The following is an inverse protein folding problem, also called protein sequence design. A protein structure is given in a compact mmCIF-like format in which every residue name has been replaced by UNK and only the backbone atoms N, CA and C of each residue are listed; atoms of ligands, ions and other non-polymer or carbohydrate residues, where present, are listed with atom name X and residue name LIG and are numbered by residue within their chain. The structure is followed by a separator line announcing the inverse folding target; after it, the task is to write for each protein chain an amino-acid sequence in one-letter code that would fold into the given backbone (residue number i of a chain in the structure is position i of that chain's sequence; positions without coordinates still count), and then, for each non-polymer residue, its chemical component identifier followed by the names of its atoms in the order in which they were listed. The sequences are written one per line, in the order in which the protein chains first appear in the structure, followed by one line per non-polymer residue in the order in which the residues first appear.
data_IF_076578394096
#
_entry.id   IF_076578394096
#
_cell.length_a   1.000
_cell.length_b   1.000
_cell.length_c   1.000
_cell.angle_alpha   90.00
_cell.angle_beta   90.00
_cell.angle_gamma   90.00
#
_symmetry.space_group_name_H-M   'P 1'
#
loop_
_entity.id
_entity.type
_entity.pdbx_description
1 polymer ?
#
# COMPACT_ATOMS: atom_id res chain seq x y z
N UNK A 1 6.44 12.30 15.64
CA UNK A 1 6.31 12.35 14.56
C UNK A 1 4.94 13.54 14.56
N UNK A 2 5.39 14.83 14.13
CA UNK A 2 4.40 15.71 14.56
C UNK A 2 4.13 16.95 12.75
N UNK A 3 2.76 16.76 12.27
CA UNK A 3 2.71 17.38 11.42
C UNK A 3 2.00 18.63 11.76
N UNK A 4 1.67 19.88 10.93
CA UNK A 4 1.13 21.24 11.48
C UNK A 4 0.80 22.03 10.20
N UNK A 5 -0.47 22.04 10.11
CA UNK A 5 -0.86 22.61 9.13
C UNK A 5 -1.61 23.95 10.20
N UNK A 6 -1.89 25.02 8.99
CA UNK A 6 -2.49 26.39 9.82
C UNK A 6 -3.74 26.03 10.48
N UNK A 7 -4.68 24.78 10.42
CA UNK A 7 -5.86 24.40 10.82
C UNK A 7 -5.69 23.03 11.38
N UNK A 8 -4.68 22.19 11.10
CA UNK A 8 -4.57 20.63 11.45
C UNK A 8 -3.49 20.50 12.26
N UNK A 9 -3.35 19.74 13.48
CA UNK A 9 -2.39 19.36 13.85
C UNK A 9 -2.20 17.63 14.35
N UNK A 10 -0.99 16.85 13.88
CA UNK A 10 -1.10 15.49 14.28
C UNK A 10 0.30 14.95 14.71
N UNK A 11 -0.30 14.34 16.29
CA UNK A 11 0.99 13.88 16.66
C UNK A 11 0.42 12.28 16.26
N UNK A 12 2.01 11.85 16.60
CA UNK A 12 2.02 10.02 16.53
C UNK A 12 3.30 10.28 17.06
N UNK A 13 2.78 8.41 17.82
CA UNK A 13 4.22 7.85 18.68
C UNK A 13 3.99 6.58 18.06
N UNK A 14 5.08 5.81 18.02
CA UNK A 14 5.12 4.46 17.98
C UNK A 14 5.94 3.83 18.85
N UNK A 15 5.98 2.68 19.27
CA UNK A 15 6.85 1.72 19.56
C UNK A 15 6.85 0.22 18.89
N UNK A 16 7.65 -0.23 18.70
CA UNK A 16 7.67 -1.75 17.81
C UNK A 16 8.72 -2.21 18.93
N UNK A 17 8.74 -3.54 19.49
CA UNK A 17 9.71 -4.43 20.23
C UNK A 17 9.14 -5.87 19.92
N UNK A 18 10.00 -6.53 19.70
CA UNK A 18 9.86 -8.44 18.95
C UNK A 18 11.03 -9.09 20.02
N UNK A 19 10.24 -9.81 20.59
CA UNK A 19 11.35 -11.24 21.52
C UNK A 19 11.40 -12.39 20.88
N UNK A 20 11.70 -13.06 20.94
CA UNK A 20 12.22 -14.39 20.51
C UNK A 20 13.36 -15.58 20.91
N UNK A 21 12.73 -16.52 21.06
CA UNK A 21 13.31 -17.30 21.75
C UNK A 21 13.20 -18.78 21.40
N UNK A 22 14.27 -19.29 20.59
CA UNK A 22 14.73 -21.09 20.38
C UNK A 22 14.48 -21.75 20.71
N UNK A 23 14.02 -23.10 21.07
CA UNK A 23 14.36 -24.18 21.89
C UNK A 23 14.06 -25.43 20.76
N UNK A 24 15.31 -26.15 20.56
CA UNK A 24 15.08 -27.47 19.83
C UNK A 24 14.87 -26.75 17.99
N UNK A 25 13.64 -27.22 17.81
CA UNK A 25 13.25 -26.62 16.17
C UNK A 25 12.09 -25.81 16.71
N UNK A 26 11.54 -25.61 17.61
CA UNK A 26 10.61 -24.39 17.61
C UNK A 26 10.99 -23.22 17.97
N UNK A 27 10.72 -22.05 17.15
CA UNK A 27 11.07 -20.62 17.63
C UNK A 27 9.79 -19.75 18.30
N UNK A 28 9.61 -19.48 19.51
CA UNK A 28 8.55 -19.06 20.27
C UNK A 28 9.41 -17.22 19.98
N UNK A 29 7.88 -16.76 19.06
CA UNK A 29 8.15 -14.79 18.93
C UNK A 29 7.10 -14.10 19.61
N UNK A 30 7.65 -13.48 20.01
CA UNK A 30 6.44 -12.00 20.44
C UNK A 30 6.78 -10.88 19.89
N UNK A 31 5.57 -10.56 19.63
CA UNK A 31 5.76 -8.85 18.73
C UNK A 31 4.45 -8.02 19.69
N UNK A 32 5.37 -6.64 20.47
CA UNK A 32 4.91 -5.72 20.88
C UNK A 32 4.60 -4.36 19.69
N UNK A 33 3.53 -3.76 19.50
CA UNK A 33 3.65 -2.76 19.10
C UNK A 33 2.26 -1.66 20.18
N UNK A 34 2.48 -0.20 20.28
CA UNK A 34 1.90 0.58 20.48
C UNK A 34 2.28 1.49 19.93
N UNK A 35 1.11 2.16 19.56
CA UNK A 35 0.88 3.33 18.45
C UNK A 35 0.00 4.17 19.01
N UNK A 36 0.50 5.70 19.02
CA UNK A 36 -0.83 6.81 19.79
C UNK A 36 -0.63 7.82 17.92
N UNK A 37 -1.69 7.59 17.81
CA UNK A 37 -2.00 8.93 16.97
C UNK A 37 -3.10 9.97 17.89
N UNK A 38 -2.72 11.13 17.77
CA UNK A 38 -3.86 12.11 18.16
C UNK A 38 -3.63 13.40 17.40
N UNK A 39 -4.75 13.21 16.55
CA UNK A 39 -5.35 14.09 15.54
C UNK A 39 -6.61 15.51 15.90
N UNK A 40 -6.14 16.68 15.51
CA UNK A 40 -7.06 17.53 15.73
C UNK A 40 -6.75 18.71 14.66
N UNK A 41 -8.39 19.12 14.25
CA UNK A 41 -8.40 20.10 13.60
C UNK A 41 -9.22 20.87 13.62
N UNK A 42 -9.29 22.41 13.52
CA UNK A 42 -10.46 23.41 13.54
C UNK A 42 -9.52 24.01 14.75
N UNK A 43 -9.78 25.50 14.51
CA UNK A 43 -9.45 26.62 15.77
C UNK A 43 -10.43 26.95 16.54
N UNK A 44 -10.23 27.62 17.64
CA UNK A 44 -11.06 28.22 18.92
C UNK A 44 -12.19 29.41 18.19
N UNK A 45 -11.71 29.87 16.72
CA UNK A 45 -12.56 31.08 16.68
C UNK A 45 -13.91 30.72 16.50
N UNK A 46 -14.75 31.49 16.66
CA UNK A 46 -16.19 31.13 17.27
C UNK A 46 -16.83 31.81 15.97
N UNK A 47 -16.16 32.63 14.67
CA UNK A 47 -16.59 33.78 13.58
C UNK A 47 -16.53 33.17 12.64
N UNK A 48 -16.30 31.64 12.33
CA UNK A 48 -16.31 31.05 11.35
C UNK A 48 -17.53 30.05 10.96
N UNK A 49 -18.45 30.32 9.80
CA UNK A 49 -19.37 29.53 9.79
C UNK A 49 -20.07 28.41 10.56
N UNK A 50 -21.24 27.78 10.54
CA UNK A 50 -21.71 26.47 11.28
C UNK A 50 -21.02 25.24 10.52
N UNK A 51 -20.40 25.28 9.93
CA UNK A 51 -19.61 23.88 9.30
C UNK A 51 -18.38 24.04 9.46
N UNK A 52 -17.81 24.66 10.43
CA UNK A 52 -16.13 24.30 10.53
C UNK A 52 -16.46 23.74 12.53
N UNK A 53 -17.00 22.67 12.31
CA UNK A 53 -16.78 21.30 13.36
C UNK A 53 -15.25 21.54 13.70
N UNK A 54 -14.74 21.53 14.77
CA UNK A 54 -13.70 21.20 15.31
C UNK A 54 -13.54 19.87 15.75
N UNK A 55 -12.52 19.04 14.46
CA UNK A 55 -12.51 17.28 14.90
C UNK A 55 -11.56 16.98 15.90
N UNK A 56 -11.38 16.65 16.77
CA UNK A 56 -10.66 15.97 17.60
C UNK A 56 -10.07 14.18 17.93
N UNK A 57 -9.42 13.63 17.52
CA UNK A 57 -9.28 12.04 17.91
C UNK A 57 -8.00 12.06 18.49
N UNK A 58 -8.11 11.26 19.36
CA UNK A 58 -7.16 9.87 19.84
C UNK A 58 -7.13 8.62 19.57
N UNK A 59 -6.54 8.38 19.18
CA UNK A 59 -6.57 6.18 19.05
C UNK A 59 -4.83 6.18 19.41
N UNK A 60 -5.33 5.34 20.27
CA UNK A 60 -4.28 4.47 20.80
C UNK A 60 -4.44 2.59 20.31
N UNK A 61 -3.91 2.40 19.60
CA UNK A 61 -3.76 0.87 19.25
C UNK A 61 -2.50 0.19 20.42
N UNK A 62 -3.13 -0.95 20.40
CA UNK A 62 -1.40 -1.86 21.56
C UNK A 62 -1.80 -3.56 20.93
N UNK A 63 -0.99 -3.55 20.41
CA UNK A 63 -0.98 -5.36 19.89
C UNK A 63 0.07 -6.18 20.31
N UNK A 64 -0.28 -7.10 20.60
CA UNK A 64 0.46 -8.65 21.22
C UNK A 64 -0.05 -9.17 20.03
N UNK A 65 1.33 -10.05 19.75
CA UNK A 65 1.53 -11.30 18.54
C UNK A 65 2.53 -11.93 19.02
N UNK A 66 1.75 -12.91 20.28
CA UNK A 66 2.71 -14.27 20.41
C UNK A 66 2.71 -15.16 19.02
N UNK A 67 3.73 -16.09 18.44
CA UNK A 67 3.65 -17.44 17.78
C UNK A 67 4.90 -18.25 17.98
N UNK A 68 4.39 -19.43 17.30
CA UNK A 68 5.09 -20.38 17.27
C UNK A 68 5.62 -20.84 15.91
N UNK A 69 6.85 -21.02 15.56
CA UNK A 69 7.24 -21.84 14.37
C UNK A 69 7.68 -22.89 14.56
N UNK A 70 7.22 -24.07 13.75
CA UNK A 70 8.53 -25.06 13.97
C UNK A 70 8.88 -25.66 12.97
N UNK A 71 9.92 -26.08 12.73
CA UNK A 71 10.43 -26.65 11.51
C UNK A 71 10.88 -28.13 11.43
N UNK A 72 10.12 -28.82 10.35
CA UNK A 72 9.77 -30.42 10.35
C UNK A 72 10.92 -30.78 8.90
N UNK A 73 10.51 -32.35 8.67
CA UNK A 73 11.76 -32.63 7.82
C UNK A 73 13.21 -32.05 7.13
N UNK A 74 14.00 -31.79 7.75
CA UNK A 74 15.31 -31.06 7.55
C UNK A 74 14.78 -29.79 7.16
N UNK A 75 14.26 -29.29 7.98
CA UNK A 75 13.90 -27.55 7.42
C UNK A 75 12.79 -27.41 6.23
N UNK A 76 12.45 -28.49 5.93
CA UNK A 76 11.46 -28.66 4.20
C UNK A 76 10.32 -27.90 4.95
N UNK A 77 9.69 -28.44 5.59
CA UNK A 77 8.66 -27.89 6.51
C UNK A 77 8.94 -26.70 7.29
N UNK A 78 8.24 -25.64 6.99
CA UNK A 78 7.81 -24.92 7.55
C UNK A 78 6.29 -24.28 8.53
N UNK A 79 5.86 -24.66 9.32
CA UNK A 79 3.96 -24.33 10.11
C UNK A 79 4.56 -23.26 11.36
N UNK A 80 3.83 -21.87 10.50
CA UNK A 80 3.89 -21.06 11.98
C UNK A 80 2.82 -20.89 12.37
N UNK A 81 2.39 -20.96 13.86
CA UNK A 81 0.87 -20.10 14.57
C UNK A 81 0.73 -19.11 15.65
N UNK A 82 -0.02 -18.81 15.64
CA UNK A 82 -0.17 -17.30 16.80
C UNK A 82 -1.59 -17.12 16.49
N UNK A 83 -1.47 -15.72 17.18
CA UNK A 83 -2.63 -14.77 17.45
C UNK A 83 -2.10 -13.42 17.73
N UNK A 84 -2.79 -12.09 17.14
CA UNK A 84 -2.81 -11.09 16.79
C UNK A 84 -3.85 -10.55 17.83
N UNK A 85 -3.61 -10.19 19.22
CA UNK A 85 -4.47 -9.81 20.21
C UNK A 85 -4.18 -8.21 19.90
N UNK A 86 -5.38 -7.27 19.57
CA UNK A 86 -5.43 -6.46 19.36
C UNK A 86 -6.17 -5.44 20.34
N UNK A 87 -5.84 -4.55 20.65
CA UNK A 87 -6.68 -3.20 21.71
C UNK A 87 -6.69 -1.90 21.20
N UNK A 88 -7.90 -1.86 20.12
CA UNK A 88 -8.19 -0.56 20.12
C UNK A 88 -8.46 0.49 20.88
N UNK A 89 -8.18 1.43 21.52
CA UNK A 89 -8.46 1.90 22.60
C UNK A 89 -8.50 3.35 22.03
N UNK A 90 -9.58 3.46 21.41
CA UNK A 90 -10.44 4.76 20.81
C UNK A 90 -11.62 5.55 21.75
N UNK A 91 -12.47 6.43 21.29
CA UNK A 91 -13.46 6.71 22.14
C UNK A 91 -14.43 5.16 22.97
N UNK A 92 -14.91 4.30 21.55
CA UNK A 92 -14.97 2.95 21.84
C UNK A 92 -14.41 1.73 22.15
N UNK A 93 -14.14 1.89 23.29
CA UNK A 93 -12.52 0.56 23.18
C UNK A 93 -13.08 -0.60 22.70
N UNK A 94 -12.10 -1.42 21.63
CA UNK A 94 -12.34 -2.55 21.13
C UNK A 94 -11.62 -3.42 21.27
N UNK A 95 -11.69 -4.79 21.48
CA UNK A 95 -10.72 -5.87 21.25
C UNK A 95 -11.03 -6.59 20.50
N UNK A 96 -9.98 -7.06 19.30
CA UNK A 96 -9.66 -8.17 18.32
C UNK A 96 -8.42 -8.93 18.57
N UNK A 97 -8.89 -10.27 18.13
CA UNK A 97 -7.90 -11.34 18.07
C UNK A 97 -8.13 -11.84 16.31
N UNK A 98 -6.98 -11.44 16.12
CA UNK A 98 -6.56 -11.78 14.71
C UNK A 98 -6.08 -13.52 14.75
N UNK A 99 -6.36 -14.59 13.74
CA UNK A 99 -5.75 -16.08 13.54
C UNK A 99 -4.34 -15.47 12.74
N UNK A 100 -3.14 -15.98 13.28
CA UNK A 100 -1.97 -16.04 12.67
C UNK A 100 -1.44 -18.07 12.37
N UNK A 101 -1.73 -18.61 11.04
CA UNK A 101 -0.94 -19.49 10.32
C UNK A 101 -0.61 -18.98 9.07
N UNK A 102 0.44 -19.77 9.08
CA UNK A 102 1.50 -20.24 7.95
C UNK A 102 2.12 -21.62 8.02
N UNK A 103 1.58 -21.77 6.52
CA UNK A 103 2.84 -23.37 6.18
C UNK A 103 2.90 -23.22 4.82
N UNK A 104 3.91 -24.04 5.30
CA UNK A 104 5.27 -23.56 3.50
C UNK A 104 5.75 -24.85 3.85
N UNK A 105 6.09 -25.77 2.67
CA UNK A 105 7.14 -26.98 1.99
C UNK A 105 7.43 -26.88 0.84
N UNK A 106 9.16 -26.78 1.59
CA UNK A 106 10.26 -26.96 0.16
C UNK A 106 10.00 -28.14 -0.88
N UNK A 107 10.16 -27.96 -2.22
CA UNK A 107 10.11 -29.40 -3.09
C UNK A 107 11.55 -28.48 -3.61
N UNK A 108 12.16 -29.92 -4.03
CA UNK A 108 12.95 -30.27 -5.10
C UNK A 108 14.04 -28.84 -4.70
N UNK A 109 14.35 -28.49 -3.11
CA UNK A 109 15.42 -27.88 -2.93
C UNK A 109 15.32 -26.65 -3.31
N UNK A 110 14.29 -26.12 -2.84
CA UNK A 110 13.26 -24.63 -2.84
C UNK A 110 12.90 -24.36 -4.66
N UNK A 111 12.99 -25.24 -5.12
CA UNK A 111 12.38 -25.38 -6.31
C UNK A 111 11.10 -24.82 -6.87
N UNK A 112 10.27 -25.27 -6.22
CA UNK A 112 8.75 -24.89 -5.63
C UNK A 112 8.89 -25.49 -3.90
N UNK A 113 7.87 -23.97 -4.05
CA UNK A 113 7.93 -23.96 -2.08
C UNK A 113 6.19 -23.18 -2.05
N UNK A 114 5.36 -24.47 -2.11
CA UNK A 114 3.71 -23.96 -1.85
C UNK A 114 3.61 -23.52 -0.42
N UNK A 115 2.40 -22.47 -0.47
CA UNK A 115 2.78 -21.66 1.14
C UNK A 115 0.67 -21.63 0.63
N UNK A 116 0.14 -21.03 2.48
CA UNK A 116 -0.76 -21.08 2.52
C UNK A 116 -0.98 -20.77 3.95
N UNK A 117 -1.99 -19.19 3.88
CA UNK A 117 -1.56 -19.21 5.10
C UNK A 117 -3.14 -18.18 5.69
N UNK A 118 -3.11 -17.88 7.02
CA UNK A 118 -4.21 -16.83 7.78
C UNK A 118 -4.12 -15.83 8.46
N UNK A 119 -4.30 -14.58 8.02
CA UNK A 119 -3.82 -13.41 8.80
C UNK A 119 -4.98 -12.24 8.98
N UNK A 120 -4.91 -11.62 10.11
CA UNK A 120 -5.81 -10.64 10.12
C UNK A 120 -4.80 -9.24 10.48
N UNK A 121 -5.52 -8.05 11.16
CA UNK A 121 -4.95 -6.88 11.58
C UNK A 121 -5.78 -5.55 11.67
N UNK A 122 -5.57 -4.95 12.72
CA UNK A 122 -5.77 -3.55 12.38
C UNK A 122 -4.56 -2.82 11.95
N UNK A 123 -4.67 -1.60 10.89
CA UNK A 123 -4.65 -1.03 10.37
C UNK A 123 -5.06 0.43 10.77
N UNK A 124 -3.96 1.04 11.31
CA UNK A 124 -4.56 2.79 12.13
C UNK A 124 -4.54 3.45 10.73
N UNK A 125 -5.30 4.43 10.71
CA UNK A 125 -5.52 5.16 9.24
C UNK A 125 -5.14 6.61 10.11
N UNK A 126 -4.29 7.19 9.77
CA UNK A 126 -3.97 8.97 10.58
C UNK A 126 -3.87 9.73 9.13
N UNK A 127 -4.37 11.15 9.74
CA UNK A 127 -3.79 12.24 8.38
C UNK A 127 -2.82 11.81 7.47
N UNK A 128 -1.67 11.95 8.00
CA UNK A 128 -0.64 11.46 7.47
C UNK A 128 -0.35 10.66 6.60
N UNK A 129 -1.14 9.31 6.91
CA UNK A 129 -1.16 7.89 6.01
C UNK A 129 -2.27 8.48 4.97
N UNK A 130 -3.52 8.65 5.00
CA UNK A 130 -4.33 9.06 4.16
C UNK A 130 -4.05 10.40 3.35
N UNK A 131 -3.35 11.27 3.47
CA UNK A 131 -2.36 12.67 2.94
C UNK A 131 -1.61 12.11 1.96
N UNK A 132 -0.50 10.82 2.28
CA UNK A 132 0.60 10.50 1.53
C UNK A 132 -0.02 9.24 0.35
N UNK A 133 -1.55 9.08 0.56
CA UNK A 133 -1.90 8.03 -0.59
C UNK A 133 -2.48 9.44 -1.87
N UNK A 134 -3.48 10.09 -0.86
CA UNK A 134 -3.51 11.39 -1.68
C UNK A 134 -3.77 12.82 -1.48
N UNK A 135 -2.86 13.59 -1.63
CA UNK A 135 -2.24 14.57 -1.40
C UNK A 135 -3.43 15.48 -0.97
N UNK A 136 -4.35 15.57 -2.01
CA UNK A 136 -5.52 16.47 -1.99
C UNK A 136 -6.83 15.96 -1.09
N UNK A 137 -6.60 15.80 -0.27
CA UNK A 137 -7.66 15.33 0.79
C UNK A 137 -7.95 16.53 2.04
N UNK A 138 -9.61 16.36 2.24
CA UNK A 138 -9.71 17.42 3.30
C UNK A 138 -9.32 17.51 4.16
N UNK A 139 -8.93 18.62 5.02
CA UNK A 139 -8.33 18.35 6.08
C UNK A 139 -9.32 17.84 7.45
N UNK A 140 -10.52 18.01 7.07
CA UNK A 140 -11.77 18.03 8.53
C UNK A 140 -12.15 16.16 8.08
N UNK A 141 -11.44 15.20 7.33
CA UNK A 141 -11.64 13.62 7.32
C UNK A 141 -12.03 13.41 8.53
N UNK A 142 -12.40 12.23 8.70
CA UNK A 142 -13.21 11.17 9.80
C UNK A 142 -12.16 10.66 10.07
N UNK A 143 -10.95 10.08 10.76
CA UNK A 143 -10.32 8.82 10.93
C UNK A 143 -10.61 7.73 11.44
N UNK A 144 -11.05 6.88 10.62
CA UNK A 144 -11.24 5.44 11.39
C UNK A 144 -10.23 4.55 10.84
N UNK A 145 -9.80 3.43 12.01
CA UNK A 145 -9.40 2.23 11.58
C UNK A 145 -9.77 1.09 10.89
N UNK A 146 -8.66 0.97 10.30
CA UNK A 146 -9.08 -0.23 8.91
C UNK A 146 -8.78 -1.57 9.70
N UNK A 147 -10.08 -2.43 9.60
CA UNK A 147 -10.28 -3.71 10.53
C UNK A 147 -10.29 -4.57 9.22
N UNK A 148 -8.37 -5.73 9.04
CA UNK A 148 -8.85 -6.51 8.09
C UNK A 148 -9.11 -7.84 8.98
N UNK A 149 -10.39 -8.56 8.82
CA UNK A 149 -11.00 -9.69 9.59
C UNK A 149 -10.22 -10.68 9.31
N UNK A 150 -9.99 -10.88 7.93
CA UNK A 150 -9.15 -12.31 7.80
C UNK A 150 -8.51 -11.85 6.15
N UNK A 151 -7.24 -12.17 6.56
CA UNK A 151 -6.99 -12.36 4.98
C UNK A 151 -6.52 -14.03 5.17
N UNK A 152 -7.17 -14.72 3.82
CA UNK A 152 -6.81 -15.81 3.49
C UNK A 152 -6.06 -15.96 2.04
N UNK A 153 -4.91 -16.67 2.35
CA UNK A 153 -3.85 -16.70 0.69
C UNK A 153 -3.16 -18.16 0.58
N UNK A 154 -3.34 -18.21 -0.13
CA UNK A 154 -2.67 -19.73 -0.98
C UNK A 154 -1.35 -19.08 -2.26
N UNK A 155 -0.65 -20.04 -2.18
CA UNK A 155 0.62 -19.59 -3.62
C UNK A 155 1.79 -20.84 -3.74
N UNK A 156 2.49 -20.04 -4.56
CA UNK A 156 3.66 -21.09 -4.88
C UNK A 156 4.75 -20.21 -5.03
N UNK A 157 5.66 -20.45 -4.55
CA UNK A 157 7.19 -19.21 -5.10
C UNK A 157 8.51 -20.78 -5.13
N UNK A 158 9.44 -20.18 -5.86
CA UNK A 158 10.54 -21.01 -5.91
C UNK A 158 11.55 -20.04 -6.71
N UNK A 159 12.27 -20.75 -7.05
CA UNK A 159 13.37 -20.58 -8.24
C UNK A 159 13.45 -21.65 -8.93
N UNK A 160 13.58 -21.55 -10.32
CA UNK A 160 13.46 -22.28 -11.82
C UNK A 160 14.55 -22.75 -12.21
N UNK A 161 15.86 -21.66 -11.87
CA UNK A 161 17.03 -21.70 -12.08
C UNK A 161 18.14 -20.59 -10.79
N UNK A 162 18.93 -20.83 -10.48
CA UNK A 162 19.72 -20.08 -10.02
C UNK A 162 19.85 -18.13 -10.08
N UNK A 163 19.18 -17.79 -11.65
CA UNK A 163 18.81 -16.91 -12.29
C UNK A 163 17.10 -16.37 -12.03
N UNK A 164 16.33 -17.51 -11.72
CA UNK A 164 14.84 -17.23 -11.94
C UNK A 164 14.13 -17.23 -11.29
N UNK A 165 13.53 -16.44 -10.37
CA UNK A 165 12.76 -16.73 -9.10
C UNK A 165 11.32 -16.12 -9.54
N UNK A 166 10.30 -16.78 -9.18
CA UNK A 166 8.78 -16.61 -9.40
C UNK A 166 8.00 -16.55 -7.94
N UNK A 167 7.06 -15.80 -7.92
CA UNK A 167 6.05 -15.96 -7.35
C UNK A 167 4.44 -16.24 -7.81
N UNK A 168 3.53 -16.96 -7.35
CA UNK A 168 2.12 -16.69 -7.69
C UNK A 168 1.16 -17.11 -6.40
N UNK A 169 0.97 -15.90 -6.08
CA UNK A 169 -0.45 -16.38 -5.22
C UNK A 169 -1.97 -15.99 -5.62
N UNK A 170 -2.73 -16.30 -4.70
CA UNK A 170 -4.23 -15.92 -4.34
C UNK A 170 -4.62 -15.60 -3.19
N UNK A 171 -5.20 -14.15 -2.83
CA UNK A 171 -5.72 -14.48 -1.87
C UNK A 171 -7.26 -13.72 -1.38
N UNK A 172 -8.21 -13.71 -0.30
CA UNK A 172 -8.70 -12.84 0.05
C UNK A 172 -8.94 -12.50 1.70
N UNK A 173 -9.23 -11.42 1.43
CA UNK A 173 -9.51 -10.03 2.87
C UNK A 173 -10.98 -9.71 2.40
N UNK A 174 -10.98 -9.72 3.98
CA UNK A 174 -12.42 -9.00 4.49
C UNK A 174 -12.16 -7.92 5.06
N UNK A 175 -12.17 -6.28 5.13
CA UNK A 175 -12.15 -5.40 5.68
C UNK A 175 -13.04 -4.57 5.80
N UNK A 176 -13.14 -4.24 6.94
CA UNK A 176 -14.28 -3.18 7.84
C UNK A 176 -13.56 -1.64 7.62
N UNK A 177 -14.21 -0.66 7.50
CA UNK A 177 -13.76 0.38 7.14
C UNK A 177 -12.22 0.68 6.36
N UNK A 178 -12.79 0.31 5.36
CA UNK A 178 -11.50 0.70 4.04
C UNK A 178 -11.88 1.67 4.14
N UNK A 179 -10.84 2.48 3.84
CA UNK A 179 -11.01 4.16 3.07
C UNK A 179 -10.78 4.19 1.75
N UNK A 180 -11.65 4.91 1.19
CA UNK A 180 -12.22 5.00 0.03
C UNK A 180 -11.94 6.63 -0.20
N UNK A 181 -11.43 7.54 -1.36
CA UNK A 181 -11.21 8.58 -1.67
C UNK A 181 -12.21 9.16 -2.76
N UNK A 182 -13.18 10.01 -2.56
CA UNK A 182 -14.33 10.54 -3.30
C UNK A 182 -14.38 12.11 -3.64
N UNK A 183 -15.04 12.29 -4.57
CA UNK A 183 -14.40 13.94 -5.24
C UNK A 183 -15.39 14.51 -3.64
N UNK A 184 -15.28 15.65 -3.53
CA UNK A 184 -15.70 16.39 -2.18
C UNK A 184 -16.31 17.36 -3.07
N UNK A 185 -18.21 17.86 -2.81
CA UNK A 185 -18.65 18.98 -3.15
C UNK A 185 -19.29 19.73 -2.26
N UNK A 186 -19.11 19.30 -1.46
CA UNK A 186 -19.56 19.91 0.45
C UNK A 186 -18.84 21.24 0.64
N UNK A 187 -17.87 21.01 0.67
CA UNK A 187 -16.53 21.68 1.95
C UNK A 187 -15.57 22.54 0.41
N UNK A 188 -15.70 22.02 -1.04
CA UNK A 188 -15.03 22.13 -2.02
C UNK A 188 -16.34 22.09 -3.40
N UNK A 189 -15.37 23.03 -4.25
CA UNK A 189 -16.11 23.14 -5.37
C UNK A 189 -15.80 21.59 -6.08
N UNK A 190 -15.41 20.57 -5.73
CA UNK A 190 -14.76 19.60 -6.64
C UNK A 190 -13.48 19.52 -6.92
N UNK A 191 -12.66 20.14 -6.16
CA UNK A 191 -10.89 19.93 -6.56
C UNK A 191 -10.58 19.76 -4.85
N UNK A 192 -10.99 18.98 -4.20
CA UNK A 192 -10.56 18.26 -3.10
C UNK A 192 -11.32 16.39 -3.14
N UNK A 193 -10.46 15.81 -2.24
CA UNK A 193 -11.36 14.29 -1.60
C UNK A 193 -11.80 14.61 -0.60
N UNK A 194 -12.55 13.73 -0.28
CA UNK A 194 -13.19 13.17 1.21
C UNK A 194 -13.17 11.77 1.30
N UNK A 195 -12.81 11.25 2.41
CA UNK A 195 -12.51 10.12 2.55
C UNK A 195 -13.93 9.15 3.55
N UNK A 196 -14.38 8.36 2.72
CA UNK A 196 -15.37 7.28 3.01
C UNK A 196 -14.77 6.15 3.62
N UNK A 197 -16.14 5.63 4.32
CA UNK A 197 -15.04 4.16 4.44
C UNK A 197 -16.36 2.93 4.20
N UNK A 198 -16.08 2.07 3.94
CA UNK A 198 -16.81 0.99 3.55
C UNK A 198 -16.28 -0.38 4.26
N UNK A 199 -17.42 -1.48 3.82
CA UNK A 199 -16.99 -2.85 4.16
C UNK A 199 -16.86 -3.68 3.08
N UNK A 200 -15.69 -4.34 2.96
CA UNK A 200 -15.04 -4.57 1.33
C UNK A 200 -14.72 -5.66 1.68
N UNK A 201 -14.86 -6.78 0.63
CA UNK A 201 -13.94 -8.10 0.18
C UNK A 201 -12.83 -8.09 -0.79
N UNK A 202 -12.40 -8.10 -0.97
CA UNK A 202 -11.19 -8.13 -1.95
C UNK A 202 -10.69 -9.65 -2.37
N UNK A 203 -10.27 -10.03 -3.60
CA UNK A 203 -9.69 -10.93 -3.85
C UNK A 203 -8.13 -10.64 -5.06
N UNK A 204 -7.43 -11.02 -4.76
CA UNK A 204 -6.52 -10.82 -4.95
C UNK A 204 -5.54 -11.84 -5.99
N UNK A 205 -5.54 -11.49 -6.84
CA UNK A 205 -4.28 -12.56 -7.97
C UNK A 205 -2.78 -12.29 -8.01
N UNK A 206 -2.04 -12.36 -7.56
CA UNK A 206 -0.74 -11.90 -8.06
C UNK A 206 0.63 -12.68 -8.67
N UNK A 207 1.18 -12.07 -9.34
CA UNK A 207 1.96 -13.04 -10.01
C UNK A 207 3.30 -12.55 -10.44
N UNK A 208 4.82 -12.57 -9.67
CA UNK A 208 5.73 -11.93 -9.94
C UNK A 208 6.94 -12.91 -10.34
N UNK A 209 7.88 -12.34 -10.99
CA UNK A 209 9.22 -12.74 -11.88
C UNK A 209 9.97 -12.04 -11.57
N UNK A 210 11.33 -12.38 -11.33
CA UNK A 210 12.68 -12.19 -11.51
C UNK A 210 14.02 -12.27 -11.83
N UNK A 211 14.28 -11.86 -12.79
CA UNK A 211 15.23 -12.86 -13.32
C UNK A 211 16.35 -11.42 -13.72
N UNK A 212 17.53 -12.47 -12.96
CA UNK A 212 19.26 -12.20 -13.31
C UNK A 212 19.53 -12.60 -14.63
N UNK A 213 19.01 -12.09 -15.86
CA UNK A 213 19.63 -12.27 -17.26
C UNK A 213 20.96 -12.90 -17.18
N UNK A 214 22.05 -11.70 -16.67
CA UNK A 214 23.21 -11.67 -16.27
C UNK A 214 23.60 -11.14 -14.95
N UNK A 215 25.14 -11.10 -14.44
CA UNK A 215 25.50 -10.35 -13.26
C UNK A 215 25.66 -8.77 -13.57
N UNK A 216 25.06 -8.26 -14.71
CA UNK A 216 24.36 -6.83 -15.09
C UNK A 216 23.71 -6.17 -14.72
N UNK A 217 22.69 -7.48 -15.62
CA UNK A 217 21.09 -7.23 -16.38
C UNK A 217 20.47 -7.92 -15.12
N UNK A 218 19.50 -7.01 -14.60
CA UNK A 218 18.60 -7.80 -13.39
C UNK A 218 17.04 -7.02 -14.17
N UNK A 219 16.05 -7.97 -14.29
CA UNK A 219 14.79 -7.80 -14.55
C UNK A 219 13.66 -8.12 -13.68
N UNK A 220 12.55 -7.20 -13.13
CA UNK A 220 11.80 -7.67 -12.07
C UNK A 220 10.35 -7.00 -12.56
N UNK A 221 9.25 -8.30 -12.42
CA UNK A 221 8.61 -7.89 -13.10
C UNK A 221 7.07 -8.49 -11.83
N UNK A 222 5.70 -7.42 -11.66
CA UNK A 222 4.93 -7.76 -10.44
C UNK A 222 3.37 -7.65 -11.55
N UNK A 223 2.45 -8.53 -11.47
CA UNK A 223 1.09 -8.59 -11.77
C UNK A 223 0.38 -8.70 -11.10
N UNK A 224 -0.78 -7.41 -10.87
CA UNK A 224 -1.94 -7.98 -9.77
C UNK A 224 -3.16 -7.80 -10.86
N UNK A 225 -4.16 -8.78 -10.30
CA UNK A 225 -5.54 -8.25 -10.34
C UNK A 225 -6.51 -8.53 -9.03
N UNK A 226 -7.28 -7.53 -9.41
CA UNK A 226 -7.91 -7.12 -8.18
C UNK A 226 -9.47 -7.29 -8.24
N UNK A 227 -10.39 -8.02 -7.35
CA UNK A 227 -11.99 -8.21 -7.33
C UNK A 227 -12.09 -7.17 -5.84
N UNK A 228 -13.06 -6.16 -6.13
CA UNK A 228 -13.35 -5.77 -5.25
C UNK A 228 -14.85 -5.82 -5.10
N UNK A 229 -15.32 -6.21 -4.02
CA UNK A 229 -16.86 -6.47 -3.40
C UNK A 229 -17.07 -5.74 -2.53
N UNK A 230 -17.47 -4.07 -2.29
CA UNK A 230 -17.86 -2.76 -1.48
C UNK A 230 -19.50 -3.56 -1.29
N UNK A 231 -19.69 -2.94 0.19
CA UNK A 231 -21.12 -3.07 0.94
C UNK A 231 -22.04 -2.30 0.49
N UNK A 232 -21.58 -0.86 0.23
CA UNK A 232 -22.55 0.23 0.55
C UNK A 232 -22.13 1.11 -0.58
N UNK A 233 -20.75 0.98 -1.47
CA UNK A 233 -20.85 2.09 -2.84
C UNK A 233 -20.87 0.41 -4.05
N UNK A 234 -21.43 0.95 -4.81
CA UNK A 234 -20.65 0.09 -6.67
C UNK A 234 -19.63 -0.32 -7.08
N UNK A 235 -19.10 0.55 -6.21
CA UNK A 235 -17.21 0.33 -6.70
C UNK A 235 -16.16 0.70 -5.86
N UNK A 236 -14.90 0.48 -6.27
CA UNK A 236 -13.20 0.89 -4.68
C UNK A 236 -13.42 1.75 -5.48
N UNK A 237 -13.87 3.28 -5.34
CA UNK A 237 -13.61 4.49 -5.65
C UNK A 237 -11.79 4.48 -5.71
N UNK A 238 -11.34 4.86 -7.51
CA UNK A 238 -9.86 5.05 -7.68
C UNK A 238 -9.11 3.99 -7.46
N UNK A 239 -9.41 2.92 -7.03
CA UNK A 239 -8.77 1.45 -6.86
C UNK A 239 -8.38 0.48 -8.12
N UNK A 240 -6.72 0.65 -8.38
CA UNK A 240 -7.11 0.03 -9.66
C UNK A 240 -7.74 -1.63 -9.82
N UNK A 241 -8.38 -2.28 -10.81
CA UNK A 241 -8.72 -3.47 -11.11
C UNK A 241 -7.57 -4.46 -11.76
N UNK A 242 -6.72 -4.01 -12.32
CA UNK A 242 -5.67 -4.27 -12.80
C UNK A 242 -4.00 -3.53 -12.45
N UNK A 243 -3.14 -4.32 -11.83
CA UNK A 243 -1.56 -3.41 -11.85
C UNK A 243 -0.60 -4.46 -12.78
N UNK A 244 0.42 -3.79 -13.27
CA UNK A 244 1.75 -3.94 -13.79
C UNK A 244 2.65 -3.31 -13.23
N UNK A 245 4.08 -3.95 -13.19
CA UNK A 245 5.17 -3.17 -12.66
C UNK A 245 6.22 -4.05 -13.18
N UNK A 246 7.19 -2.92 -14.01
CA UNK A 246 8.28 -3.61 -14.66
C UNK A 246 9.42 -2.99 -14.33
N UNK A 247 10.25 -2.92 -14.01
CA UNK A 247 11.65 -2.74 -13.60
C UNK A 247 13.01 -3.11 -14.04
N UNK A 248 13.49 -2.93 -14.75
CA UNK A 248 14.54 -3.20 -15.08
C UNK A 248 16.28 -2.45 -14.56
N UNK A 249 17.51 -3.13 -14.34
CA UNK A 249 18.42 -2.41 -13.85
C UNK A 249 19.52 -3.06 -14.83
N UNK A 250 20.38 -2.35 -15.00
CA UNK A 250 21.77 -2.59 -16.14
C UNK A 250 22.76 -1.43 -15.87
N UNK A 251 23.65 -2.51 -14.86
CA UNK A 251 24.88 -2.04 -14.70
C UNK A 251 25.96 -2.07 -15.81
N UNK A 252 26.34 -1.35 -16.42
CA UNK A 252 27.39 -1.05 -17.80
C UNK A 252 29.16 -0.81 -16.99
N UNK A 253 29.50 -2.21 -16.93
CA UNK A 253 30.61 -1.98 -16.40
C UNK A 253 31.32 -1.17 -14.88
N UNK A 254 30.43 -0.99 -14.02
CA UNK A 254 30.31 -0.26 -12.85
C UNK A 254 29.93 1.10 -13.15
N UNK A 255 30.39 1.46 -14.06
CA UNK A 255 30.35 2.54 -14.58
C UNK A 255 28.77 3.56 -15.01
N UNK A 256 28.68 2.95 -15.65
CA UNK A 256 26.64 3.45 -16.28
C UNK A 256 26.15 2.13 -15.74
N UNK A 257 24.91 2.73 -14.75
CA UNK A 257 23.55 2.15 -14.25
C UNK A 257 22.69 3.15 -14.46
N UNK A 258 21.84 1.94 -15.38
CA UNK A 258 20.31 2.19 -15.96
C UNK A 258 19.21 1.79 -15.86
N UNK A 259 18.27 2.69 -15.00
CA UNK A 259 17.23 2.03 -14.32
C UNK A 259 15.91 2.19 -15.19
N UNK A 260 15.26 1.23 -15.53
CA UNK A 260 13.51 1.27 -16.39
C UNK A 260 13.23 1.06 -15.26
N UNK A 261 11.81 2.10 -14.92
CA UNK A 261 10.41 1.33 -14.36
C UNK A 261 9.48 1.62 -15.35
N UNK A 262 8.54 0.82 -15.22
CA UNK A 262 7.11 1.04 -15.39
C UNK A 262 5.90 0.62 -14.40
N UNK A 263 5.00 1.52 -14.76
CA UNK A 263 4.16 1.05 -13.91
C UNK A 263 2.96 1.18 -14.99
N UNK A 264 1.87 0.11 -14.68
CA UNK A 264 0.79 0.49 -15.65
C UNK A 264 -0.71 0.12 -14.73
N UNK A 265 -1.49 1.03 -14.44
CA UNK A 265 -2.83 0.60 -13.67
C UNK A 265 -3.96 0.77 -14.51
N UNK A 266 -4.98 -0.33 -14.35
CA UNK A 266 -6.27 0.27 -14.95
C UNK A 266 -7.35 -0.22 -14.14
N UNK A 267 -8.98 0.09 -14.84
CA UNK A 267 -9.85 -0.38 -14.60
C UNK A 267 -10.38 0.72 -12.98
N UNK A 268 -10.11 1.64 -13.20
CA UNK A 268 -10.35 2.63 -12.28
C UNK A 268 -11.78 3.40 -12.05
N UNK A 269 -12.29 3.99 -11.54
CA UNK A 269 -13.64 4.90 -11.48
C UNK A 269 -13.50 5.31 -10.04
N UNK A 270 -13.94 6.95 -10.64
CA UNK A 270 -14.24 8.31 -9.97
C UNK A 270 -15.33 8.18 -9.62
N UNK A 271 -16.10 8.75 -8.24
CA UNK A 271 -17.19 9.15 -8.34
C UNK A 271 -17.26 10.12 -8.44
N UNK A 272 -18.56 10.50 -9.55
CA UNK A 272 -18.63 11.66 -9.58
C UNK A 272 -20.37 12.32 -9.65
N UNK A 273 -20.55 13.68 -9.47
CA UNK A 273 -22.31 13.92 -9.16
C UNK A 273 -23.05 14.54 -10.12
N UNK A 274 -22.52 14.61 -11.18
CA UNK A 274 -23.32 14.33 -12.34
C UNK A 274 -23.11 13.60 -13.51
N UNK A 275 -23.90 13.60 -14.92
CA UNK A 275 -24.01 12.64 -15.93
C UNK A 275 -22.90 13.70 -16.58
N UNK A 276 -22.21 12.92 -17.41
CA UNK A 276 -21.26 13.88 -18.59
C UNK A 276 -20.65 12.20 -19.43
N UNK A 277 -19.43 12.28 -20.16
CA UNK A 277 -18.83 11.72 -20.92
C UNK A 277 -17.54 10.53 -20.33
N UNK A 278 -18.37 9.27 -20.76
CA UNK A 278 -17.57 7.95 -19.69
C UNK A 278 -17.79 7.82 -18.33
N UNK A 279 -19.62 8.52 -18.24
CA UNK A 279 -20.26 8.95 -16.91
C UNK A 279 -21.35 7.41 -17.19
N UNK A 280 -21.22 6.27 -15.83
CA UNK A 280 -22.18 5.32 -16.04
C UNK A 280 -22.82 5.92 -14.46
N UNK A 281 -24.00 5.59 -14.81
CA UNK A 281 -25.58 5.23 -13.40
C UNK A 281 -25.22 4.13 -12.96
N UNK A 282 -24.72 3.62 -11.92
CA UNK A 282 -25.04 2.77 -11.60
C UNK A 282 -25.18 2.70 -9.80
N UNK A 283 -26.79 1.38 -9.46
CA UNK A 283 -27.22 1.70 -8.38
C UNK A 283 -27.06 3.04 -7.47
N UNK A 284 -27.85 4.45 -8.22
CA UNK A 284 -27.63 5.28 -8.03
C UNK A 284 -26.58 6.50 -7.32
N UNK A 285 -25.33 5.59 -7.86
CA UNK A 285 -23.87 6.50 -8.26
C UNK A 285 -23.14 7.06 -9.31
N UNK A 286 -22.67 7.79 -10.05
CA UNK A 286 -22.27 8.52 -11.26
C UNK A 286 -21.05 7.88 -10.72
N UNK A 287 -20.52 6.97 -11.87
CA UNK A 287 -19.16 6.37 -12.01
C UNK A 287 -18.53 7.47 -12.90
N UNK A 288 -17.21 8.11 -13.04
CA UNK A 288 -16.76 8.40 -14.10
C UNK A 288 -15.82 7.24 -14.42
N UNK A 289 -15.48 6.26 -15.34
CA UNK A 289 -13.98 5.92 -15.81
C UNK A 289 -12.88 6.77 -16.08
N UNK A 290 -11.70 6.29 -15.08
CA UNK A 290 -10.75 6.93 -15.25
C UNK A 290 -10.24 6.03 -16.12
N UNK A 291 -9.25 6.90 -17.25
CA UNK A 291 -8.17 6.44 -18.01
C UNK A 291 -7.29 5.61 -17.13
N UNK A 292 -6.26 4.48 -18.21
CA UNK A 292 -5.00 3.69 -17.99
C UNK A 292 -3.69 4.91 -17.16
N UNK A 293 -3.10 4.25 -16.20
CA UNK A 293 -2.13 4.76 -16.35
C UNK A 293 -1.26 4.08 -16.61
N UNK A 294 -0.20 4.53 -17.47
CA UNK A 294 1.41 3.85 -18.36
C UNK A 294 2.28 5.08 -17.76
N UNK A 295 2.73 4.80 -16.44
CA UNK A 295 3.87 5.25 -16.21
C UNK A 295 5.34 4.77 -16.21
N UNK A 296 6.17 5.53 -17.22
CA UNK A 296 7.70 5.24 -17.71
C UNK A 296 8.58 5.89 -17.38
N UNK A 297 9.77 5.59 -16.65
CA UNK A 297 10.40 6.16 -16.51
C UNK A 297 11.98 5.76 -16.55
N UNK A 298 13.37 6.59 -16.70
CA UNK A 298 14.26 6.08 -17.04
C UNK A 298 15.36 6.71 -16.52
N UNK A 299 16.00 6.13 -15.63
CA UNK A 299 16.99 6.89 -14.97
C UNK A 299 18.77 6.45 -15.45
N UNK A 300 19.41 7.27 -15.36
CA UNK A 300 21.17 7.20 -15.91
C UNK A 300 22.04 8.00 -15.06
N UNK A 301 22.97 6.99 -14.83
CA UNK A 301 23.84 7.03 -13.76
C UNK A 301 25.42 7.02 -14.47
N UNK A 302 25.61 7.76 -14.21
CA UNK A 302 27.52 8.06 -14.66
C UNK A 302 28.41 8.21 -13.57
N UNK A 303 29.06 7.17 -13.13
CA UNK A 303 30.05 7.05 -11.90
C UNK A 303 31.69 7.50 -12.81
N UNK A 304 32.00 8.37 -12.75
CA UNK A 304 33.56 9.00 -13.01
C UNK A 304 34.12 8.10 -11.91
N UNK A 305 34.29 8.54 -10.98
CA UNK A 305 34.70 7.84 -9.80
C UNK A 305 34.02 7.45 -8.58
N UNK A 306 35.02 6.92 -7.84
CA UNK A 306 33.98 6.43 -6.01
C UNK A 306 33.30 7.64 -5.75
N UNK A 307 33.99 8.90 -5.97
CA UNK A 307 33.77 10.02 -5.39
C UNK A 307 32.60 10.47 -5.82
N UNK A 308 32.22 10.85 -7.14
CA UNK A 308 31.78 11.68 -8.23
C UNK A 308 30.95 10.60 -9.43
N UNK A 309 29.63 10.56 -9.14
CA UNK A 309 29.11 10.39 -9.99
C UNK A 309 28.08 11.65 -10.51
N UNK A 310 27.31 11.54 -12.03
CA UNK A 310 26.34 12.47 -13.04
C UNK A 310 25.34 11.21 -12.89
N UNK A 311 23.73 11.98 -13.03
CA UNK A 311 22.08 11.30 -12.85
C UNK A 311 21.86 12.33 -14.20
N UNK A 312 21.20 11.37 -14.66
CA UNK A 312 19.71 11.89 -15.44
C UNK A 312 18.65 11.08 -15.15
N UNK A 313 17.38 11.25 -14.97
CA UNK A 313 16.25 11.24 -14.88
C UNK A 313 15.40 11.40 -16.03
N UNK A 314 14.56 10.81 -16.61
CA UNK A 314 13.36 10.84 -17.57
C UNK A 314 12.59 10.38 -16.72
N UNK A 315 11.14 11.07 -16.54
CA UNK A 315 9.65 10.94 -15.85
C UNK A 315 8.31 11.09 -17.10
N UNK A 316 8.10 10.25 -16.96
CA UNK A 316 6.47 9.58 -17.71
C UNK A 316 7.59 9.98 -19.35
N UNK A 317 7.94 8.69 -19.74
CA UNK A 317 8.75 9.18 -21.13
C UNK A 317 7.54 8.85 -22.55
N UNK A 318 6.47 8.33 -21.53
CA UNK A 318 4.82 8.50 -22.35
C UNK A 318 4.54 9.58 -22.72
N UNK A 319 4.65 10.66 -21.55
CA UNK A 319 4.34 12.26 -21.83
C UNK A 319 2.85 11.91 -21.65
N UNK A 320 2.09 10.96 -20.81
CA UNK A 320 0.85 10.72 -20.69
C UNK A 320 0.35 11.72 -19.69
N UNK A 321 -0.98 12.74 -19.83
CA UNK A 321 -1.18 13.40 -18.61
C UNK A 321 -2.70 12.65 -18.00
N UNK A 322 -1.96 11.23 -17.55
CA UNK A 322 -2.89 10.90 -16.93
C UNK A 322 -3.34 11.00 -15.66
N UNK A 323 -5.23 10.47 -15.09
CA UNK A 323 -5.38 11.31 -13.82
C UNK A 323 -5.36 10.22 -12.72
N UNK A 324 -3.99 10.72 -12.01
CA UNK A 324 -4.01 9.88 -11.13
C UNK A 324 -5.60 9.86 -9.95
N UNK A 325 -5.55 10.64 -9.67
CA UNK A 325 -7.28 11.29 -9.15
C UNK A 325 -7.98 11.97 -10.00
N UNK A 326 -9.25 11.83 -10.00
CA UNK A 326 -10.34 12.73 -10.86
C UNK A 326 -9.78 14.58 -10.52
N UNK A 327 -9.91 15.00 -11.79
CA UNK A 327 -9.71 16.47 -12.35
C UNK A 327 -8.00 16.43 -11.73
N UNK A 328 -6.73 15.76 -11.54
CA UNK A 328 -5.63 15.85 -11.08
C UNK A 328 -4.77 15.34 -12.26
N UNK A 329 -4.46 15.63 -13.44
CA UNK A 329 -3.56 15.02 -14.45
C UNK A 329 -2.30 15.35 -14.07
N UNK A 330 -1.95 14.39 -13.70
CA UNK A 330 -0.15 14.11 -13.84
C UNK A 330 0.78 15.14 -14.46
N UNK A 331 1.73 16.04 -14.16
CA UNK A 331 2.65 16.37 -15.28
C UNK A 331 3.08 15.84 -16.26
N UNK A 332 3.78 16.14 -17.39
CA UNK A 332 3.84 14.96 -18.51
C UNK A 332 5.47 14.75 -18.41
N UNK A 333 5.96 15.17 -19.75
CA UNK A 333 7.35 14.55 -19.34
C UNK A 333 8.20 15.11 -18.98
N UNK A 334 9.21 15.10 -18.05
CA UNK A 334 10.11 15.65 -17.20
C UNK A 334 11.58 15.26 -17.60
N UNK A 335 12.22 16.11 -17.29
CA UNK A 335 14.07 16.12 -17.48
C UNK A 335 14.33 16.47 -16.19
N UNK A 336 15.53 15.50 -15.07
CA UNK A 336 15.89 15.74 -14.13
C UNK A 336 17.33 15.46 -14.47
N UNK A 337 18.29 16.41 -14.12
CA UNK A 337 19.68 16.12 -13.80
C UNK A 337 20.56 16.38 -12.54
N UNK A 338 21.36 16.13 -12.03
CA UNK A 338 22.69 16.17 -10.90
C UNK A 338 23.62 15.45 -11.07
N UNK A 339 24.53 16.23 -10.19
CA UNK A 339 25.79 15.85 -9.90
C UNK A 339 26.22 15.24 -7.99
N UNK A 340 26.37 13.80 -7.96
CA UNK A 340 26.30 13.64 -6.35
C UNK A 340 28.15 13.53 -6.50
N UNK A 341 28.41 13.95 -5.25
CA UNK A 341 29.79 14.41 -4.49
C UNK A 341 29.66 13.27 -3.19
N UNK A 342 30.87 12.10 -2.96
CA UNK A 342 30.85 11.72 -1.74
C UNK A 342 32.30 12.42 -1.04
N UNK A 343 32.45 12.53 0.07
CA UNK A 343 33.13 13.42 0.66
C UNK A 343 34.08 11.93 1.49
#
# INVERSE_FOLDING_TARGET
ENLKDWRGRENYFAVTSSFWYKMGKEVFATDLNIRYNGYRYGEKDSSLSVLDTALFVNNTIINLKPTITTFAFNNKLKAQVGVDITLDANDNTKFYLYPVAEVKYSFFDDILIPYAGLKGGLKQNTFKSLSMENEFILSNVQLRNEHNAINAYVGFKGTLTKRIGFNASASFSNHKNKALFVTDTIYSPGNRFNVIYDTMNITTIEGSLSYQMTEKLKIDGIGRFYSYNARNNTFAWNLPQFQLIARASYNLYDKFIVNLDMDYEGGRRGLVYAPGEDVTLENGQYAKKLGFIADVNLGVEYRYNKRISAFLQFNNLAAQRYQRWYNYPVQSFQVMGGVTFRF
#
